data_IF_734460081891
#
_entry.id   IF_734460081891
#
_cell.length_a   1.000
_cell.length_b   1.000
_cell.length_c   1.000
_cell.angle_alpha   90.00
_cell.angle_beta   90.00
_cell.angle_gamma   90.00
#
_symmetry.space_group_name_H-M   'P 1'
#
loop_
_entity.id
_entity.type
_entity.pdbx_description
1 polymer ?
#
# COMPACT_ATOMS: atom_id res chain seq x y z
N UNK A 1 -16.88 16.32 -7.08
CA UNK A 1 -17.33 14.62 -6.23
C UNK A 1 -15.72 14.03 -6.28
N UNK A 2 -15.21 13.07 -5.28
CA UNK A 2 -14.18 12.06 -5.77
C UNK A 2 -14.54 10.57 -6.56
N UNK A 3 -14.32 10.27 -7.64
CA UNK A 3 -14.41 9.18 -8.45
C UNK A 3 -13.98 7.75 -7.50
N UNK A 4 -14.92 6.63 -7.58
CA UNK A 4 -13.95 5.38 -7.25
C UNK A 4 -12.63 4.97 -7.86
N UNK A 5 -12.22 5.67 -9.15
CA UNK A 5 -11.12 5.06 -9.99
C UNK A 5 -10.28 6.41 -9.21
N UNK A 6 -10.72 7.86 -9.05
CA UNK A 6 -9.40 8.45 -8.62
C UNK A 6 -9.25 8.47 -6.61
N UNK A 7 -9.91 7.86 -6.09
CA UNK A 7 -9.81 7.19 -5.24
C UNK A 7 -8.90 5.86 -4.98
N UNK A 8 -9.39 4.65 -5.58
CA UNK A 8 -8.47 3.62 -6.03
C UNK A 8 -6.99 4.25 -6.75
N UNK A 9 -6.47 5.08 -7.67
CA UNK A 9 -5.78 5.56 -7.77
C UNK A 9 -4.86 6.27 -6.77
N UNK A 10 -5.29 7.15 -6.01
CA UNK A 10 -4.83 7.70 -4.83
C UNK A 10 -3.84 6.24 -3.46
N UNK A 11 -4.90 5.18 -3.38
CA UNK A 11 -5.14 3.95 -2.41
C UNK A 11 -3.87 3.19 -2.95
N UNK A 12 -3.63 2.81 -4.29
CA UNK A 12 -2.63 2.25 -4.75
C UNK A 12 -1.12 2.80 -4.54
N UNK A 13 -1.31 4.23 -5.14
CA UNK A 13 -0.38 5.46 -4.89
C UNK A 13 0.55 5.08 -3.36
N UNK A 14 -0.36 5.21 -2.31
CA UNK A 14 0.02 5.52 -0.91
C UNK A 14 0.27 3.77 -0.82
N UNK A 15 -0.09 2.83 -1.17
CA UNK A 15 -0.15 1.77 -0.70
C UNK A 15 1.45 1.12 -1.42
N UNK A 16 1.67 1.48 -2.29
CA UNK A 16 3.11 1.53 -2.99
C UNK A 16 4.48 1.95 -2.18
N UNK A 17 3.63 3.39 -1.66
CA UNK A 17 4.51 3.92 -1.39
C UNK A 17 5.34 3.62 0.20
N UNK A 18 4.09 2.84 0.47
CA UNK A 18 4.42 2.44 2.08
C UNK A 18 5.11 1.23 2.12
N UNK A 19 4.90 0.11 1.37
CA UNK A 19 5.17 -1.46 0.98
C UNK A 19 7.18 -0.55 0.89
N UNK A 20 7.13 0.46 -0.63
CA UNK A 20 8.81 0.67 -0.66
C UNK A 20 9.66 1.34 0.56
N UNK A 21 8.28 2.47 1.26
CA UNK A 21 8.93 2.68 2.57
C UNK A 21 9.49 2.12 3.31
N UNK A 22 8.60 0.30 3.77
CA UNK A 22 9.13 -0.22 4.67
C UNK A 22 10.31 -1.28 4.30
N UNK A 23 10.42 -1.56 2.67
CA UNK A 23 11.23 -2.19 2.40
C UNK A 23 12.76 -1.56 2.59
N UNK A 24 12.66 0.11 2.18
CA UNK A 24 13.53 0.65 2.00
C UNK A 24 14.18 0.63 3.51
N UNK A 25 13.47 0.60 5.02
CA UNK A 25 13.98 0.58 5.81
C UNK A 25 14.84 -0.62 6.44
N UNK A 26 14.08 -1.59 5.87
CA UNK A 26 15.20 -3.06 6.16
C UNK A 26 16.08 -2.92 5.05
N UNK A 27 16.30 -2.46 4.19
CA UNK A 27 17.54 -2.37 3.63
C UNK A 27 18.77 -1.80 3.77
N UNK A 28 18.36 -0.86 5.02
CA UNK A 28 19.01 0.36 5.21
C UNK A 28 19.77 -0.21 6.54
N UNK A 29 19.14 -1.22 6.97
CA UNK A 29 19.26 -1.61 8.60
C UNK A 29 18.68 -1.03 9.65
N UNK A 30 17.88 -0.73 9.36
CA UNK A 30 17.27 0.48 10.54
C UNK A 30 16.89 -0.41 11.36
N UNK A 31 16.44 -1.45 10.95
CA UNK A 31 15.64 -2.63 12.29
C UNK A 31 16.52 -3.27 13.32
N UNK A 32 16.26 -3.87 14.23
CA UNK A 32 16.94 -4.63 14.87
C UNK A 32 16.50 -6.16 14.59
N UNK A 33 15.87 -5.96 13.62
CA UNK A 33 15.62 -7.64 13.31
C UNK A 33 16.27 -8.43 12.04
N UNK A 34 17.14 -9.85 12.16
CA UNK A 34 17.39 -10.18 10.53
C UNK A 34 16.58 -10.06 9.44
N UNK A 35 16.15 -9.02 8.94
CA UNK A 35 15.36 -9.08 8.05
C UNK A 35 13.86 -8.24 8.48
N UNK A 36 13.00 -8.20 8.04
CA UNK A 36 11.56 -8.03 8.30
C UNK A 36 10.84 -8.34 9.45
N UNK A 37 11.43 -7.01 10.41
CA UNK A 37 10.29 -7.50 11.78
C UNK A 37 8.71 -7.92 12.11
N UNK A 38 8.23 -7.75 12.58
CA UNK A 38 6.79 -8.23 12.63
C UNK A 38 5.97 -7.27 12.46
N UNK A 39 6.46 -6.09 12.68
CA UNK A 39 5.95 -4.56 12.09
C UNK A 39 5.63 -4.55 10.58
N UNK A 40 7.03 -4.50 9.94
CA UNK A 40 6.71 -4.52 8.82
C UNK A 40 6.34 -5.53 8.10
N UNK A 41 5.99 -6.62 8.31
CA UNK A 41 5.18 -8.02 7.42
C UNK A 41 3.80 -7.25 7.90
N UNK A 42 3.12 -7.33 8.87
CA UNK A 42 1.79 -6.56 8.97
C UNK A 42 1.80 -5.11 7.91
N UNK A 43 2.64 -4.40 8.31
CA UNK A 43 2.81 -3.55 7.10
C UNK A 43 2.81 -3.36 5.60
N UNK A 44 3.61 -4.25 5.24
CA UNK A 44 3.21 -5.07 3.85
C UNK A 44 2.01 -5.86 3.40
N UNK A 45 1.73 -6.68 4.19
CA UNK A 45 0.67 -7.46 4.42
C UNK A 45 -0.81 -5.88 4.30
N UNK A 46 -0.80 -5.51 5.20
CA UNK A 46 -1.88 -4.33 5.02
C UNK A 46 -1.38 -3.54 3.51
N UNK A 47 -0.47 -3.20 3.45
CA UNK A 47 -0.67 -2.50 1.92
C UNK A 47 -1.24 -3.51 0.64
N UNK A 48 -0.57 -4.68 0.79
CA UNK A 48 -0.76 -5.84 -0.74
C UNK A 48 -2.43 -5.75 -0.05
N UNK A 49 -3.23 -5.74 1.01
CA UNK A 49 -4.46 -5.63 0.44
C UNK A 49 -4.99 -4.55 0.27
N UNK A 50 -4.19 -3.52 0.56
CA UNK A 50 -5.37 -1.80 0.11
C UNK A 50 -4.41 -1.84 -1.43
N UNK A 51 -3.69 -1.95 -1.95
CA UNK A 51 -3.39 -2.34 -3.62
C UNK A 51 -4.45 -3.42 -4.03
N UNK A 52 -4.86 -4.26 -3.48
CA UNK A 52 -5.72 -5.17 -4.33
C UNK A 52 -7.47 -4.35 -4.28
N UNK A 53 -7.72 -3.67 -3.02
CA UNK A 53 -8.76 -2.75 -2.89
C UNK A 53 -8.87 -1.70 -3.74
N UNK A 54 -7.65 -0.89 -3.94
CA UNK A 54 -7.61 -0.11 -4.60
C UNK A 54 -7.86 -0.35 -6.48
N UNK A 55 -6.66 -1.48 -6.87
CA UNK A 55 -7.64 -2.02 -8.06
C UNK A 55 -8.73 -2.21 -8.35
N UNK A 56 -9.37 -3.05 -7.32
CA UNK A 56 -10.89 -3.09 -7.91
C UNK A 56 -11.53 -1.80 -7.56
N UNK A 57 -11.52 -0.80 -7.15
CA UNK A 57 -12.09 0.37 -7.17
C UNK A 57 -11.38 1.27 -8.48
N UNK A 58 -10.43 1.49 -8.79
CA UNK A 58 -9.85 1.40 -10.73
C UNK A 58 -10.91 0.70 -11.38
N UNK A 59 -11.24 -0.42 -11.33
CA UNK A 59 -12.06 -1.26 -12.00
C UNK A 59 -13.30 -1.26 -12.26
N UNK A 60 -14.19 -0.37 -10.98
CA UNK A 60 -15.56 -0.23 -10.50
C UNK A 60 -15.98 1.80 -11.62
N UNK A 61 -14.42 1.84 -11.74
CA UNK A 61 -14.75 3.06 -13.03
C UNK A 61 -15.44 4.56 -11.94
N UNK A 62 -15.81 5.45 -12.86
CA UNK A 62 -16.07 6.26 -12.58
C UNK A 62 -17.24 6.86 -11.67
N UNK A 63 -18.03 5.91 -11.15
CA UNK A 63 -19.15 6.32 -10.12
C UNK A 63 -18.73 6.90 -8.94
N UNK A 64 -19.32 7.73 -8.28
CA UNK A 64 -18.77 8.74 -7.10
C UNK A 64 -19.22 7.55 -6.15
N UNK A 65 -17.99 7.84 -5.35
CA UNK A 65 -17.30 6.84 -4.33
C UNK A 65 -18.59 7.17 -2.99
#
# INVERSE_FOLDING_TARGET
MVTKRQLGVGMVGLSVLLICGVVAVDLVGAGQWGGFGPLQRIGIGLGLLALAVGGVLIHLGDRPA
#
